data_IF_413318992658
#
_entry.id   IF_413318992658
#
_cell.length_a   1.000
_cell.length_b   1.000
_cell.length_c   1.000
_cell.angle_alpha   90.00
_cell.angle_beta   90.00
_cell.angle_gamma   90.00
#
_symmetry.space_group_name_H-M   'P 1'
#
loop_
_entity.id
_entity.type
_entity.pdbx_description
1 polymer ?
#
# COMPACT_ATOMS: atom_id res chain seq x y z
N UNK A 1 29.92 4.62 28.95
CA UNK A 1 28.70 3.94 27.79
C UNK A 1 27.52 4.24 28.41
N UNK A 2 26.75 4.40 27.19
CA UNK A 2 25.11 4.96 27.71
C UNK A 2 24.40 3.92 27.06
N UNK A 3 22.91 3.77 27.33
CA UNK A 3 22.13 2.40 26.99
C UNK A 3 22.29 2.79 25.18
N UNK A 4 22.30 1.79 24.62
CA UNK A 4 22.33 1.49 22.71
C UNK A 4 21.16 1.64 23.17
N UNK A 5 20.26 2.86 22.13
CA UNK A 5 18.86 2.85 21.66
C UNK A 5 18.47 2.63 21.24
N UNK A 6 17.64 1.11 21.44
CA UNK A 6 16.83 0.34 20.24
C UNK A 6 16.15 1.10 19.44
N UNK A 7 16.41 1.15 18.48
CA UNK A 7 15.55 1.60 17.30
C UNK A 7 14.31 1.77 17.22
N UNK A 8 13.39 2.44 17.09
CA UNK A 8 11.87 2.89 17.42
C UNK A 8 11.12 1.31 16.75
N UNK A 9 11.74 1.19 15.62
CA UNK A 9 11.33 0.03 14.72
C UNK A 9 11.22 -0.85 15.12
N UNK A 10 12.35 -1.33 15.88
CA UNK A 10 12.50 -2.80 16.84
C UNK A 10 11.51 -2.90 17.76
N UNK A 11 11.12 -2.10 18.62
CA UNK A 11 10.08 -1.30 19.64
C UNK A 11 8.81 -2.01 18.74
N UNK A 12 8.57 -1.24 17.74
CA UNK A 12 7.09 -1.86 17.56
C UNK A 12 6.30 -2.98 17.09
N UNK A 13 7.45 -3.76 15.78
CA UNK A 13 7.39 -5.28 15.88
C UNK A 13 7.20 -6.07 17.08
N UNK A 14 7.88 -5.68 18.25
CA UNK A 14 7.75 -6.94 19.32
C UNK A 14 6.69 -6.02 20.21
N UNK A 15 5.69 -5.11 20.08
CA UNK A 15 4.91 -4.45 20.96
C UNK A 15 3.54 -4.55 20.39
N UNK A 16 3.19 -4.16 18.92
CA UNK A 16 2.25 -4.28 18.22
C UNK A 16 2.20 -4.96 16.93
N UNK A 17 3.08 -5.47 16.33
CA UNK A 17 2.47 -6.26 14.99
C UNK A 17 3.43 -7.48 15.10
N UNK A 18 2.49 -8.31 16.01
CA UNK A 18 2.57 -9.53 15.83
C UNK A 18 2.52 -10.28 15.26
N UNK A 19 2.85 -11.65 14.72
CA UNK A 19 2.49 -12.86 13.43
C UNK A 19 1.35 -13.34 13.92
N UNK A 20 0.29 -13.31 13.47
CA UNK A 20 -1.16 -13.65 13.27
C UNK A 20 -1.17 -14.49 12.55
N UNK A 21 -1.30 -16.03 12.34
CA UNK A 21 -1.63 -17.08 11.25
C UNK A 21 -3.21 -16.73 10.72
N UNK A 22 -4.16 -16.20 11.13
CA UNK A 22 -5.44 -15.69 10.45
C UNK A 22 -5.12 -14.69 9.89
N UNK A 23 -4.35 -13.94 9.63
CA UNK A 23 -4.23 -13.29 8.72
C UNK A 23 -3.36 -13.69 6.72
N UNK A 24 -3.12 -15.01 7.53
CA UNK A 24 -2.54 -15.56 6.29
C UNK A 24 -4.26 -16.15 5.35
N UNK A 25 -5.11 -16.24 6.08
CA UNK A 25 -6.07 -16.87 5.56
C UNK A 25 -7.23 -14.96 4.90
N UNK A 26 -7.02 -14.24 5.81
CA UNK A 26 -7.51 -13.05 5.53
C UNK A 26 -7.13 -12.74 4.16
N UNK A 27 -5.38 -12.43 3.67
CA UNK A 27 -5.00 -11.92 2.70
C UNK A 27 -5.29 -13.10 1.34
N UNK A 28 -4.76 -14.01 1.76
CA UNK A 28 -5.59 -15.02 0.74
C UNK A 28 -6.73 -14.68 0.27
N UNK A 29 -7.90 -14.67 0.87
CA UNK A 29 -9.33 -14.66 0.50
C UNK A 29 -9.38 -12.59 -0.36
N UNK A 30 -8.51 -12.17 0.60
CA UNK A 30 -8.73 -10.78 -0.31
C UNK A 30 -7.74 -10.52 -1.81
N UNK A 31 -6.84 -11.40 -1.88
CA UNK A 31 -5.95 -11.21 -3.14
C UNK A 31 -7.15 -11.93 -3.88
N UNK A 32 -7.56 -13.49 -3.71
CA UNK A 32 -8.73 -14.14 -4.58
C UNK A 32 -9.75 -13.42 -5.02
N UNK A 33 -10.96 -12.62 -3.82
CA UNK A 33 -12.06 -12.00 -4.30
C UNK A 33 -11.79 -10.90 -4.48
N UNK A 34 -10.81 -9.93 -4.38
CA UNK A 34 -10.57 -8.55 -4.79
C UNK A 34 -9.63 -8.19 -5.89
N UNK A 35 -8.29 -8.31 -5.11
CA UNK A 35 -6.82 -7.76 -5.77
C UNK A 35 -6.91 -8.69 -6.94
N UNK A 36 -6.83 -9.58 -7.30
CA UNK A 36 -6.68 -10.07 -8.59
C UNK A 36 -7.29 -9.93 -9.86
N UNK A 37 -8.16 -9.12 -9.46
CA UNK A 37 -8.88 -8.20 -10.99
C UNK A 37 -7.62 -7.07 -11.07
N UNK A 38 -6.95 -6.89 -10.18
CA UNK A 38 -6.29 -5.49 -10.66
C UNK A 38 -4.90 -6.01 -11.21
N UNK A 39 -4.45 -7.49 -10.53
CA UNK A 39 -3.09 -7.61 -10.87
C UNK A 39 -2.99 -8.94 -11.72
N UNK A 40 -2.29 -8.85 -13.01
CA UNK A 40 -2.48 -9.87 -14.02
C UNK A 40 -1.05 -10.66 -13.61
N UNK A 41 -0.88 -11.78 -13.80
CA UNK A 41 0.10 -12.98 -13.78
C UNK A 41 1.62 -12.15 -14.49
N UNK A 42 1.28 -11.36 -15.44
CA UNK A 42 2.87 -11.00 -16.11
C UNK A 42 3.22 -9.68 -15.39
N UNK A 43 2.58 -9.30 -13.90
CA UNK A 43 3.47 -7.93 -13.70
C UNK A 43 3.95 -7.92 -12.67
N UNK A 44 5.01 -6.58 -12.68
CA UNK A 44 6.05 -6.34 -11.17
C UNK A 44 4.43 -5.88 -10.04
N UNK A 45 4.88 -6.46 -8.75
CA UNK A 45 3.94 -6.09 -8.23
C UNK A 45 5.08 -5.75 -7.35
N UNK A 46 4.78 -4.55 -6.13
CA UNK A 46 6.02 -4.11 -5.13
C UNK A 46 5.21 -3.86 -3.95
N UNK A 47 5.07 -4.40 -2.51
CA UNK A 47 4.62 -3.85 -1.21
C UNK A 47 5.66 -3.22 -0.46
N UNK A 48 5.15 -1.72 -0.22
CA UNK A 48 5.87 -0.97 0.56
C UNK A 48 5.45 -1.22 2.07
N UNK A 49 5.97 -1.22 2.57
CA UNK A 49 6.19 -1.35 4.26
C UNK A 49 5.40 -2.65 4.67
N UNK A 50 6.25 -3.44 4.24
CA UNK A 50 5.36 -5.42 3.88
C UNK A 50 5.50 -6.02 4.87
N UNK A 51 6.18 -5.67 5.87
CA UNK A 51 6.03 -6.65 7.45
C UNK A 51 6.29 -8.09 7.54
N UNK A 52 5.34 -8.35 7.70
CA UNK A 52 5.10 -10.24 7.11
C UNK A 52 4.89 -10.26 6.29
N UNK A 53 5.17 -9.69 5.18
CA UNK A 53 4.76 -10.03 3.52
C UNK A 53 3.38 -10.68 3.32
N UNK A 54 2.44 -10.56 4.54
CA UNK A 54 1.01 -11.41 3.92
C UNK A 54 0.28 -10.91 2.64
N UNK A 55 0.40 -9.71 2.48
CA UNK A 55 -0.39 -9.76 0.84
C UNK A 55 0.57 -10.28 0.21
N UNK A 56 2.03 -9.79 -0.42
CA UNK A 56 2.59 -9.98 -1.41
C UNK A 56 3.10 -11.56 -1.65
N UNK A 57 3.13 -12.07 -0.31
CA UNK A 57 3.12 -13.99 -0.44
C UNK A 57 1.78 -14.81 -1.05
N UNK A 58 0.59 -13.59 -0.87
CA UNK A 58 -0.10 -14.40 -1.83
C UNK A 58 -0.43 -13.97 -3.50
N UNK A 59 0.27 -13.36 -3.93
CA UNK A 59 0.36 -12.49 -4.76
C UNK A 59 0.64 -13.06 -5.92
N UNK A 60 0.42 -14.02 -6.79
CA UNK A 60 0.40 -14.56 -8.00
C UNK A 60 0.84 -13.22 -9.41
N UNK A 61 2.01 -13.11 -9.14
CA UNK A 61 2.98 -12.21 -10.26
C UNK A 61 4.22 -12.89 -10.93
N UNK A 62 4.21 -12.19 -11.81
CA UNK A 62 5.84 -12.57 -12.66
C UNK A 62 6.97 -11.92 -11.90
N UNK A 63 6.81 -10.74 -11.28
CA UNK A 63 7.88 -10.54 -10.11
C UNK A 63 7.18 -9.78 -8.69
N UNK A 64 7.36 -10.31 -7.80
CA UNK A 64 7.21 -9.68 -6.28
C UNK A 64 8.46 -9.33 -5.56
N UNK A 65 7.81 -7.94 -5.18
CA UNK A 65 8.90 -7.56 -4.36
C UNK A 65 7.92 -6.78 -2.97
N UNK A 66 8.84 -7.22 -2.24
CA UNK A 66 8.62 -6.36 -0.51
C UNK A 66 9.31 -5.73 -0.07
N UNK A 67 9.09 -4.30 0.34
CA UNK A 67 10.51 -3.60 0.52
C UNK A 67 9.70 -3.33 2.26
N UNK A 68 10.40 -2.79 3.15
CA UNK A 68 10.14 -2.74 4.69
C UNK A 68 11.69 -2.05 5.19
N UNK A 69 11.50 -1.45 6.27
CA UNK A 69 12.20 -1.32 7.06
C UNK A 69 13.21 -2.09 8.03
N UNK A 70 11.94 -3.10 8.36
CA UNK A 70 12.50 -4.03 9.13
C UNK A 70 13.50 -5.24 8.52
N UNK A 71 14.40 -4.97 9.38
CA UNK A 71 15.51 -6.35 8.91
C UNK A 71 15.13 -7.38 9.01
N UNK A 72 14.47 -8.46 9.57
CA UNK A 72 14.14 -9.46 9.87
C UNK A 72 12.60 -9.81 8.77
N UNK A 73 12.09 -8.50 8.20
CA UNK A 73 11.16 -8.96 7.10
C UNK A 73 11.56 -9.88 6.21
N UNK A 74 12.78 -10.05 5.52
CA UNK A 74 13.04 -10.92 4.68
C UNK A 74 13.04 -12.46 4.93
N UNK A 75 13.28 -12.73 6.39
CA UNK A 75 12.91 -14.32 6.53
C UNK A 75 11.36 -14.22 6.70
N UNK A 76 10.16 -13.93 6.35
CA UNK A 76 9.04 -13.75 6.55
C UNK A 76 8.68 -13.88 4.44
N UNK A 77 8.95 -13.55 3.93
CA UNK A 77 8.70 -13.63 2.14
C UNK A 77 9.30 -14.90 2.00
N UNK A 78 7.83 -15.34 1.33
CA UNK A 78 7.97 -17.01 0.36
C UNK A 78 9.32 -16.85 -0.60
N UNK A 79 9.66 -17.50 -1.00
CA UNK A 79 10.61 -18.08 -2.55
C UNK A 79 10.30 -17.26 -3.18
N UNK A 80 10.53 -16.64 -4.11
CA UNK A 80 10.52 -16.22 -5.18
C UNK A 80 9.46 -14.62 -5.09
N UNK A 81 9.89 -14.15 -3.71
CA UNK A 81 9.34 -13.13 -3.44
C UNK A 81 10.86 -12.06 -3.55
N UNK A 82 11.15 -10.64 -3.54
CA UNK A 82 12.57 -10.19 -3.74
C UNK A 82 12.17 -9.04 -2.43
N UNK A 83 12.83 -9.81 -0.82
CA UNK A 83 12.76 -9.07 0.20
C UNK A 83 13.83 -8.10 -0.11
N UNK A 84 13.18 -7.04 0.42
CA UNK A 84 14.42 -5.65 0.40
C UNK A 84 14.85 -5.16 1.58
N UNK A 85 15.40 -4.65 2.48
CA UNK A 85 15.59 -3.83 3.85
C UNK A 85 15.44 -2.37 3.19
N UNK A 86 15.02 -1.42 3.60
CA UNK A 86 15.47 -0.11 2.98
C UNK A 86 13.85 1.06 3.13
N UNK A 87 14.10 2.27 3.11
CA UNK A 87 13.35 3.15 3.36
C UNK A 87 11.86 3.38 2.33
N UNK A 88 10.73 3.50 2.67
CA UNK A 88 9.54 3.60 1.06
C UNK A 88 10.48 5.13 0.78
N UNK A 89 11.37 5.74 1.13
CA UNK A 89 11.20 6.98 0.79
C UNK A 89 12.61 6.70 0.22
N UNK A 90 13.31 5.40 -0.55
CA UNK A 90 14.40 5.48 -1.71
C UNK A 90 13.68 4.18 -2.10
N UNK A 91 13.15 4.47 -3.40
CA UNK A 91 12.74 3.64 -4.57
C UNK A 91 14.14 3.45 -5.45
N UNK A 92 14.93 4.04 -5.44
CA UNK A 92 16.19 3.87 -6.54
C UNK A 92 15.92 2.04 -7.03
N UNK A 93 15.85 1.41 -6.31
CA UNK A 93 16.60 -0.34 -6.88
C UNK A 93 15.61 -0.41 -8.07
N UNK A 94 14.41 0.67 -7.88
CA UNK A 94 13.25 -0.16 -9.51
C UNK A 94 13.68 0.40 -10.40
N UNK A 95 13.44 -0.39 -11.64
CA UNK A 95 13.66 0.73 -12.72
C UNK A 95 12.51 1.16 -13.05
N UNK A 96 12.56 2.20 -13.84
CA UNK A 96 11.77 3.59 -14.32
C UNK A 96 10.69 2.45 -15.17
N UNK A 97 9.44 3.00 -15.22
CA UNK A 97 7.62 2.27 -15.40
C UNK A 97 8.43 0.43 -15.56
N UNK A 98 8.88 -0.06 -14.33
CA UNK A 98 8.65 -1.20 -14.41
C UNK A 98 7.70 -2.14 -13.05
N UNK A 99 7.37 -1.19 -12.76
CA UNK A 99 5.94 -1.21 -11.49
C UNK A 99 4.71 -1.59 -11.61
N UNK A 100 3.72 -2.55 -12.12
CA UNK A 100 2.28 -2.56 -12.23
C UNK A 100 1.34 -2.58 -10.98
N UNK A 101 1.56 -2.91 -10.14
CA UNK A 101 1.06 -2.72 -9.00
C UNK A 101 1.99 -1.79 -7.72
N UNK A 102 2.23 -0.94 -7.05
CA UNK A 102 2.23 -0.87 -6.13
C UNK A 102 1.36 -0.91 -4.33
N UNK A 103 1.71 -1.47 -3.55
CA UNK A 103 0.27 -1.70 -2.36
C UNK A 103 1.02 -1.34 -1.28
N UNK A 104 0.53 -0.28 -0.18
CA UNK A 104 0.62 -0.12 0.76
C UNK A 104 0.06 -0.19 1.74
N UNK A 105 -0.34 -1.01 2.82
CA UNK A 105 -1.10 -1.45 3.97
C UNK A 105 -0.73 -0.74 4.98
N UNK A 106 -1.65 0.11 6.07
CA UNK A 106 -1.33 0.54 6.90
C UNK A 106 0.26 1.00 7.15
N UNK A 107 0.89 2.19 6.18
CA UNK A 107 1.98 2.56 6.40
C UNK A 107 2.01 4.07 6.32
N UNK A 108 1.16 4.84 5.58
CA UNK A 108 1.30 6.17 5.32
C UNK A 108 0.73 7.29 6.53
N UNK A 109 0.14 6.59 7.42
CA UNK A 109 -0.51 6.83 8.95
C UNK A 109 0.48 6.81 9.51
N UNK A 110 1.90 6.47 9.61
CA UNK A 110 2.94 6.33 10.33
C UNK A 110 4.35 7.30 9.77
N UNK A 111 3.73 7.45 8.25
CA UNK A 111 5.03 8.76 7.70
C UNK A 111 4.53 10.03 7.86
N UNK A 112 5.92 10.88 7.47
CA UNK A 112 5.11 12.60 7.27
C UNK A 112 4.43 12.78 6.18
N UNK A 113 4.03 13.89 6.12
CA UNK A 113 3.57 14.17 4.56
C UNK A 113 4.39 14.57 3.55
N UNK A 114 5.62 15.30 3.86
CA UNK A 114 6.72 15.31 3.07
C UNK A 114 7.25 13.96 2.80
N UNK A 115 7.43 12.79 3.49
CA UNK A 115 7.74 11.42 3.22
C UNK A 115 6.65 10.74 2.17
N UNK A 116 5.44 11.27 2.40
CA UNK A 116 4.59 10.57 1.51
C UNK A 116 4.51 10.85 0.36
N UNK A 117 4.59 12.64 -0.13
CA UNK A 117 4.90 13.55 -1.06
C UNK A 117 6.45 12.49 -1.81
N UNK A 118 7.76 12.33 -1.52
CA UNK A 118 8.37 11.79 -2.05
C UNK A 118 8.33 10.51 -2.31
N UNK A 119 7.33 9.51 -1.57
CA UNK A 119 6.91 8.35 -2.22
C UNK A 119 6.41 8.47 -3.73
N UNK A 120 5.73 9.53 -3.41
CA UNK A 120 4.76 9.85 -4.54
C UNK A 120 5.28 10.47 -5.58
N UNK A 121 6.46 11.16 -5.89
CA UNK A 121 7.28 11.34 -6.66
C UNK A 121 7.67 10.47 -7.37
N UNK A 122 8.28 9.85 -6.55
CA UNK A 122 9.76 8.55 -6.80
C UNK A 122 8.40 7.78 -7.62
N UNK A 123 7.58 6.71 -6.67
CA UNK A 123 6.40 5.89 -7.44
C UNK A 123 6.19 6.72 -9.08
N UNK A 124 5.61 7.87 -9.31
CA UNK A 124 5.30 7.92 -10.49
C UNK A 124 6.45 8.06 -11.80
N UNK A 125 7.35 7.60 -11.62
CA UNK A 125 8.52 7.35 -12.29
C UNK A 125 8.87 5.48 -12.29
N UNK A 126 8.64 4.91 -11.76
CA UNK A 126 8.70 3.40 -11.19
C UNK A 126 7.29 3.26 -12.00
N UNK A 127 6.09 3.48 -11.97
CA UNK A 127 4.86 2.95 -11.83
C UNK A 127 4.97 2.56 -13.62
N UNK A 128 4.74 1.74 -14.43
CA UNK A 128 4.10 1.31 -15.89
C UNK A 128 3.10 2.28 -16.05
N UNK A 129 3.05 2.23 -17.56
CA UNK A 129 1.85 2.72 -18.10
C UNK A 129 0.47 2.58 -17.44
N UNK A 130 0.05 1.20 -17.54
CA UNK A 130 -0.81 0.85 -16.39
C UNK A 130 -0.92 0.94 -15.11
N UNK A 131 0.27 1.14 -14.25
CA UNK A 131 0.56 1.05 -12.94
C UNK A 131 -0.21 1.82 -12.27
N UNK A 132 -0.16 1.16 -11.69
CA UNK A 132 -1.36 1.47 -10.17
C UNK A 132 -0.74 1.43 -8.95
N UNK A 133 -1.07 2.69 -7.97
CA UNK A 133 -0.92 2.41 -6.72
C UNK A 133 -2.04 1.92 -5.64
N UNK A 134 -2.28 1.29 -4.87
CA UNK A 134 -3.12 1.29 -4.15
C UNK A 134 -2.54 1.09 -2.26
N UNK A 135 -3.43 1.84 -1.97
CA UNK A 135 -3.28 2.04 -0.69
C UNK A 135 -5.04 1.40 -0.18
N UNK A 136 -4.58 0.61 1.65
CA UNK A 136 -5.31 0.28 2.14
C UNK A 136 -4.76 0.56 3.70
N UNK A 137 -5.53 1.85 4.34
CA UNK A 137 -5.66 2.16 5.85
C UNK A 137 -6.41 2.60 6.88
N UNK A 138 -6.72 2.91 7.79
CA UNK A 138 -7.04 3.60 8.41
C UNK A 138 -7.88 4.78 8.04
N UNK A 139 -8.87 4.73 7.89
CA UNK A 139 -10.43 5.72 7.47
C UNK A 139 -10.47 7.01 8.90
N UNK A 140 -9.41 7.84 9.30
CA UNK A 140 -10.00 8.97 10.53
C UNK A 140 -11.24 9.28 10.36
N UNK A 141 -12.02 9.14 9.40
CA UNK A 141 -13.71 9.52 9.79
C UNK A 141 -14.37 8.41 10.42
N UNK A 142 -13.51 7.31 10.26
CA UNK A 142 -14.53 6.17 10.79
C UNK A 142 -14.16 5.67 11.95
N UNK A 143 -12.89 5.63 12.06
CA UNK A 143 -11.73 5.07 12.99
C UNK A 143 -11.28 6.33 13.92
N UNK A 144 -11.89 7.56 14.25
CA UNK A 144 -11.27 8.45 15.44
C UNK A 144 -11.10 7.99 16.70
N UNK A 145 -11.84 7.25 17.11
CA UNK A 145 -11.99 6.51 18.15
C UNK A 145 -10.15 5.95 18.78
N UNK A 146 -10.26 5.05 17.49
CA UNK A 146 -9.04 4.13 17.99
C UNK A 146 -7.75 4.49 17.10
N UNK A 147 -8.23 5.66 16.29
CA UNK A 147 -6.91 5.79 15.26
C UNK A 147 -5.48 5.80 16.12
N UNK A 148 -5.48 6.65 17.20
CA UNK A 148 -4.42 7.10 18.37
C UNK A 148 -4.40 5.90 19.52
N UNK A 149 -5.14 4.62 19.48
CA UNK A 149 -4.74 3.61 20.01
C UNK A 149 -3.19 3.26 19.85
N UNK A 150 -2.88 3.62 18.55
CA UNK A 150 -1.39 2.98 17.93
C UNK A 150 -0.49 4.49 17.76
N UNK A 151 0.13 4.44 19.04
CA UNK A 151 1.52 5.79 18.91
C UNK A 151 2.08 6.36 18.43
N UNK A 152 2.11 5.26 16.88
CA UNK A 152 2.93 5.64 15.98
C UNK A 152 2.42 6.20 14.90
N UNK A 153 0.64 6.28 14.60
CA UNK A 153 0.27 7.21 13.96
C UNK A 153 0.49 8.82 14.51
N UNK A 154 0.97 9.33 12.78
CA UNK A 154 1.66 10.47 13.54
C UNK A 154 1.07 11.52 12.21
N UNK A 155 0.69 10.68 10.97
CA UNK A 155 -0.84 11.77 10.42
C UNK A 155 -1.70 11.02 10.18
N UNK A 156 -3.06 12.14 9.85
CA UNK A 156 -4.32 11.72 9.90
C UNK A 156 -4.88 11.41 8.64
N UNK A 157 -5.22 10.93 7.86
CA UNK A 157 -6.25 10.45 6.68
C UNK A 157 -7.61 10.11 6.81
N UNK A 158 -8.43 11.18 5.83
CA UNK A 158 -9.94 10.44 6.27
C UNK A 158 -9.60 10.29 4.45
N UNK A 159 -10.30 9.18 3.95
CA UNK A 159 -10.51 8.91 2.41
C UNK A 159 -10.63 10.46 1.18
N UNK A 160 -11.18 11.44 2.45
CA UNK A 160 -11.51 12.39 1.60
C UNK A 160 -10.12 13.54 1.53
N UNK A 161 -9.40 13.74 2.33
CA UNK A 161 -8.15 14.34 2.46
C UNK A 161 -6.96 13.94 1.52
N UNK A 162 -7.18 12.29 1.82
CA UNK A 162 -5.90 11.25 1.16
C UNK A 162 -5.86 11.48 -0.38
N UNK A 163 -7.13 11.62 -0.95
CA UNK A 163 -8.19 11.25 -2.56
C UNK A 163 -7.41 12.52 -3.18
N UNK A 164 -7.81 14.10 -2.08
CA UNK A 164 -6.93 15.12 -1.96
C UNK A 164 -5.48 15.28 -2.70
N UNK A 165 -5.02 14.54 -1.37
CA UNK A 165 -3.36 14.81 -1.36
C UNK A 165 -3.37 13.55 -2.59
N UNK A 166 -3.53 13.22 -3.13
CA UNK A 166 -2.97 12.12 -4.33
C UNK A 166 -3.45 13.12 -5.48
N UNK A 167 -4.39 13.85 -5.49
CA UNK A 167 -4.75 14.53 -6.74
C UNK A 167 -3.72 16.04 -6.58
N UNK A 168 -3.17 16.19 -5.35
CA UNK A 168 -2.23 17.47 -5.28
C UNK A 168 -0.97 17.32 -6.05
N UNK A 169 -0.85 15.71 -5.84
CA UNK A 169 0.34 14.87 -6.28
C UNK A 169 0.47 14.66 -7.52
N UNK A 170 -0.43 14.69 -8.59
CA UNK A 170 -0.46 14.40 -9.59
C UNK A 170 -1.30 12.57 -10.28
N UNK A 171 -1.91 12.55 -9.17
CA UNK A 171 -2.51 10.82 -9.53
C UNK A 171 -4.31 10.93 -9.37
N UNK A 172 -4.51 10.56 -10.33
CA UNK A 172 -6.04 10.39 -10.62
C UNK A 172 -6.54 9.31 -9.97
N UNK A 173 -7.70 9.25 -8.73
CA UNK A 173 -8.58 8.36 -7.93
C UNK A 173 -9.49 7.30 -9.42
N UNK A 174 -8.72 6.32 -8.96
CA UNK A 174 -9.70 5.11 -10.00
C UNK A 174 -10.56 4.42 -9.38
N UNK A 175 -10.25 3.83 -8.02
CA UNK A 175 -11.14 3.62 -6.90
C UNK A 175 -11.00 3.84 -5.42
N UNK A 176 -12.43 4.54 -5.04
CA UNK A 176 -12.14 4.93 -3.36
C UNK A 176 -13.47 4.11 -2.75
N UNK A 177 -13.21 3.16 -2.20
CA UNK A 177 -13.72 2.77 -1.10
C UNK A 177 -13.29 3.04 0.70
N UNK A 178 -14.30 4.19 0.87
CA UNK A 178 -14.16 4.77 2.31
C UNK A 178 -14.25 3.68 3.68
N UNK A 179 -14.91 2.72 3.21
CA UNK A 179 -15.40 1.65 4.24
C UNK A 179 -14.97 0.01 3.89
N UNK A 180 -13.50 -0.29 3.44
CA UNK A 180 -13.30 -1.24 2.70
C UNK A 180 -13.46 -2.68 3.93
N UNK A 181 -12.42 -2.16 4.51
CA UNK A 181 -12.34 -3.42 6.09
C UNK A 181 -12.74 -2.74 7.17
N UNK A 182 -13.07 -3.66 8.37
CA UNK A 182 -12.91 -3.82 9.79
C UNK A 182 -11.16 -3.50 10.31
N UNK A 183 -11.44 -2.05 10.80
CA UNK A 183 -9.46 -1.90 11.60
C UNK A 183 -8.65 -3.21 12.21
N UNK A 184 -9.59 -3.91 13.23
CA UNK A 184 -8.20 -5.42 13.42
C UNK A 184 -9.74 -6.30 13.41
N UNK A 185 -9.41 -7.61 12.61
CA UNK A 185 -9.52 -8.53 12.81
C UNK A 185 -9.32 -9.53 14.14
N UNK A 186 -9.29 -8.68 15.05
CA UNK A 186 -9.91 -9.43 16.57
C UNK A 186 -11.42 -10.04 16.64
N UNK A 187 -11.69 -10.31 16.48
CA UNK A 187 -12.98 -11.03 16.28
C UNK A 187 -12.58 -12.62 16.83
N UNK A 188 -13.57 -12.96 17.84
CA UNK A 188 -13.63 -14.36 18.54
C UNK A 188 -14.30 -15.40 17.20
N UNK A 189 -14.60 -14.73 16.11
CA UNK A 189 -15.41 -16.00 15.05
C UNK A 189 -14.35 -16.13 14.11
N UNK A 190 -13.79 -17.33 13.91
CA UNK A 190 -13.22 -17.97 12.94
C UNK A 190 -13.21 -17.06 11.38
N UNK A 191 -12.23 -16.57 11.19
CA UNK A 191 -12.01 -16.22 9.71
C UNK A 191 -12.00 -17.18 8.79
N UNK A 192 -13.29 -17.03 8.15
CA UNK A 192 -13.28 -18.36 6.72
C UNK A 192 -13.50 -17.35 5.47
N UNK A 193 -12.94 -17.99 4.64
CA UNK A 193 -12.70 -17.18 2.98
C UNK A 193 -14.37 -17.14 2.49
N UNK A 194 -15.14 -17.51 3.45
CA UNK A 194 -16.97 -17.67 2.68
C UNK A 194 -17.07 -16.12 3.24
N UNK A 195 -16.98 -15.74 4.66
CA UNK A 195 -17.66 -14.64 5.69
C UNK A 195 -16.61 -13.33 4.77
N UNK A 196 -15.41 -13.80 4.29
CA UNK A 196 -14.38 -12.52 4.02
C UNK A 196 -15.65 -12.61 2.48
N UNK A 197 -15.57 -13.37 1.42
CA UNK A 197 -16.20 -13.20 0.28
C UNK A 197 -17.47 -12.52 0.14
N UNK A 198 -18.37 -13.03 1.32
CA UNK A 198 -19.28 -12.36 2.10
C UNK A 198 -19.51 -10.67 1.93
N UNK A 199 -18.67 -10.47 2.94
CA UNK A 199 -18.15 -8.88 3.63
C UNK A 199 -17.93 -8.22 2.60
N UNK A 200 -16.85 -8.37 1.30
CA UNK A 200 -16.44 -8.37 -0.27
C UNK A 200 -17.68 -7.84 -0.70
N UNK A 201 -18.64 -8.47 -0.92
CA UNK A 201 -19.72 -8.40 -1.88
C UNK A 201 -20.53 -7.62 -1.44
N UNK A 202 -20.93 -7.88 0.04
CA UNK A 202 -22.43 -6.72 0.89
C UNK A 202 -22.40 -5.13 0.63
N UNK A 203 -23.30 -4.67 -0.20
CA UNK A 203 -23.23 -3.21 0.07
C UNK A 203 -23.17 -2.06 1.19
N UNK A 204 -23.60 -3.37 2.44
CA UNK A 204 -22.92 -2.54 3.86
C UNK A 204 -21.97 -3.19 4.35
N UNK A 205 -21.12 -2.24 4.75
CA UNK A 205 -19.49 -2.77 5.57
C UNK A 205 -19.64 -2.57 6.88
N UNK A 206 -20.41 -3.36 7.50
CA UNK A 206 -20.17 -3.12 9.41
C UNK A 206 -19.00 -3.38 9.58
N UNK A 207 -18.52 -2.25 10.44
CA UNK A 207 -17.23 -1.99 11.22
C UNK A 207 -16.62 -1.83 10.40
N UNK A 208 -16.74 -1.22 8.88
CA UNK A 208 -15.95 -0.86 8.15
C UNK A 208 -15.50 0.11 8.20
N UNK A 209 -13.38 0.39 8.64
CA UNK A 209 -12.77 1.86 9.34
C UNK A 209 -11.93 1.60 8.92
N UNK A 210 -11.56 1.18 7.71
CA UNK A 210 -10.11 0.97 6.94
C UNK A 210 -10.67 1.40 5.40
N UNK A 211 -9.92 2.92 4.79
CA UNK A 211 -10.40 2.62 3.21
C UNK A 211 -9.46 2.15 2.42
N UNK A 212 -9.86 1.88 1.31
CA UNK A 212 -9.01 1.51 0.06
C UNK A 212 -8.87 2.53 -0.98
N UNK A 213 -8.15 3.04 -1.25
CA UNK A 213 -7.66 3.68 -2.49
C UNK A 213 -7.14 3.32 -3.74
N UNK A 214 -7.55 2.91 -4.61
CA UNK A 214 -6.59 3.05 -5.84
C UNK A 214 -6.19 3.86 -6.80
N UNK A 215 -5.19 4.61 -7.20
CA UNK A 215 -4.83 5.94 -7.63
C UNK A 215 -3.57 5.34 -9.23
N UNK A 216 -4.13 6.51 -10.12
CA UNK A 216 -2.91 6.25 -10.90
C UNK A 216 -2.16 7.46 -11.35
N UNK A 217 -0.92 7.66 -11.81
CA UNK A 217 -0.37 8.70 -12.51
C UNK A 217 -0.80 9.46 -13.17
N UNK A 218 -1.36 10.87 -13.49
CA UNK A 218 -1.97 11.69 -13.93
C UNK A 218 -0.85 12.12 -15.45
N UNK A 219 -0.83 10.71 -16.65
CA UNK A 219 0.29 11.69 -17.44
C UNK A 219 -0.73 12.16 -18.07
N UNK A 220 0.01 13.73 -18.22
CA UNK A 220 0.31 14.67 -19.17
C UNK A 220 0.44 14.07 -20.35
N UNK A 221 -0.44 13.59 -21.45
CA UNK A 221 -0.15 13.50 -22.95
C UNK A 221 0.57 14.49 -23.58
N UNK A 222 2.15 14.10 -23.60
CA UNK A 222 3.22 14.95 -24.37
C UNK A 222 2.96 15.53 -25.42
N UNK A 223 2.63 16.88 -25.30
CA UNK A 223 2.21 17.75 -26.18
C UNK A 223 3.38 17.59 -27.29
N UNK A 224 3.55 16.95 -28.23
CA UNK A 224 4.50 16.81 -29.82
C UNK A 224 3.91 18.16 -30.37
N UNK A 225 4.93 19.09 -29.79
CA UNK A 225 5.28 20.53 -30.27
C UNK A 225 6.29 20.47 -31.16
N UNK A 226 6.18 20.19 -33.10
CA UNK A 226 6.68 20.08 -33.96
C UNK A 226 6.78 21.63 -34.10
N UNK A 227 8.07 22.19 -33.51
CA UNK A 227 8.16 23.19 -33.98
C UNK A 227 8.67 23.41 -35.57
N UNK A 228 7.97 23.42 -36.94
CA UNK A 228 8.40 23.45 -37.90
C UNK A 228 8.70 24.96 -38.23
N UNK A 229 10.06 24.90 -38.24
CA UNK A 229 10.64 26.57 -38.22
C UNK A 229 10.32 26.27 -39.71
N UNK A 230 9.31 27.25 -40.66
CA UNK A 230 9.46 27.46 -41.50
C UNK A 230 10.32 28.80 -41.90
N UNK A 231 11.52 27.68 -42.78
CA UNK A 231 12.68 28.56 -43.76
C UNK A 231 11.57 29.75 -44.51
N UNK A 232 11.60 31.10 -44.31
CA UNK A 232 11.05 31.89 -45.51
C UNK A 232 12.73 32.74 -45.84
N UNK A 233 12.98 32.29 -47.15
CA UNK A 233 14.04 33.24 -48.50
C UNK A 233 13.80 34.47 -48.20
#
# INVERSE_FOLDING_TARGET
MGPTGMSVNTGYHVTRFEYDARRETLWRSLYRFFFKRWIAEEDCVVELGAGYGHFINNVIARRRIALDLWEEMPRYVQHGVEGRVGSVTDLSFLQDSSVDFAFASNLFEHITQDELACVLQQLEGKLSGRGLLCLLQPNYRYAYREYFDDYTHITVYSHLTMSDFLRAHGYDIVECSPRFMPLTVKSRLKISSFLIWLYLHSPVKPMGKQMLIIARPTRTSGANGSSSQGNMS
#
